data_IF_579829510134
#
_entry.id   IF_579829510134
#
_cell.length_a   1.000
_cell.length_b   1.000
_cell.length_c   1.000
_cell.angle_alpha   90.00
_cell.angle_beta   90.00
_cell.angle_gamma   90.00
#
_symmetry.space_group_name_H-M   'P 1'
#
loop_
_entity.id
_entity.type
_entity.pdbx_description
1 polymer ?
#
# COMPACT_ATOMS: atom_id res chain seq x y z
N UNK A 1 3.87 15.26 -14.57
CA UNK A 1 4.44 14.69 -13.22
C UNK A 1 3.00 13.84 -12.55
N UNK A 2 2.23 13.76 -12.45
CA UNK A 2 0.90 13.31 -12.07
C UNK A 2 0.55 11.68 -12.74
N UNK A 3 1.19 11.80 -14.34
CA UNK A 3 1.06 10.61 -15.20
C UNK A 3 2.03 9.54 -14.24
N UNK A 4 3.41 10.10 -14.04
CA UNK A 4 4.42 9.32 -13.50
C UNK A 4 3.70 8.27 -11.73
N UNK A 5 3.95 9.24 -10.80
CA UNK A 5 3.00 8.98 -10.28
C UNK A 5 1.93 8.03 -10.23
N UNK A 6 0.52 8.43 -10.90
CA UNK A 6 -0.04 7.60 -10.96
C UNK A 6 0.04 5.95 -11.74
N UNK A 7 1.22 5.91 -12.57
CA UNK A 7 1.51 4.71 -13.48
C UNK A 7 2.31 4.04 -12.01
N UNK A 8 3.46 4.47 -11.31
CA UNK A 8 4.38 4.02 -10.67
C UNK A 8 3.05 3.26 -9.23
N UNK A 9 1.89 3.93 -8.43
CA UNK A 9 0.99 3.68 -7.67
C UNK A 9 0.46 2.60 -8.28
N UNK A 10 -0.42 2.66 -9.48
CA UNK A 10 -1.19 1.45 -10.14
C UNK A 10 -0.33 0.03 -10.28
N UNK A 11 1.12 0.22 -10.50
CA UNK A 11 1.88 -0.95 -10.43
C UNK A 11 1.78 -1.45 -9.21
N UNK A 12 1.99 -0.82 -8.30
CA UNK A 12 2.70 -1.31 -6.90
C UNK A 12 0.82 -1.68 -6.31
N UNK A 13 0.32 -0.76 -6.68
CA UNK A 13 -1.31 -1.39 -6.34
C UNK A 13 -1.52 -2.86 -7.04
N UNK A 14 -1.12 -2.98 -8.19
CA UNK A 14 -1.05 -4.92 -8.66
C UNK A 14 -0.47 -5.59 -7.78
N UNK A 15 0.36 -5.16 -8.07
CA UNK A 15 1.58 -6.47 -6.69
C UNK A 15 0.84 -6.12 -5.25
N UNK A 16 0.45 -5.59 -4.55
CA UNK A 16 0.01 -5.64 -3.67
C UNK A 16 -1.37 -6.02 -3.61
N UNK A 17 -2.14 -6.13 -4.99
CA UNK A 17 -3.62 -6.80 -5.11
C UNK A 17 -3.27 -8.23 -5.54
N UNK A 18 -2.42 -8.71 -6.18
CA UNK A 18 -1.92 -10.05 -5.82
C UNK A 18 -1.81 -10.52 -4.44
N UNK A 19 -0.91 -9.82 -3.88
CA UNK A 19 -0.39 -10.09 -2.51
C UNK A 19 -1.54 -10.05 -1.39
N UNK A 20 -3.19 -9.52 -1.61
CA UNK A 20 -4.12 -9.39 -0.58
C UNK A 20 -4.71 -10.52 -0.52
N UNK A 21 -4.86 -10.86 -2.55
CA UNK A 21 -5.27 -12.00 -2.57
C UNK A 21 -4.73 -13.40 -1.67
N UNK A 22 -3.73 -13.76 -1.63
CA UNK A 22 -2.76 -15.10 -1.30
C UNK A 22 -2.60 -14.65 0.43
N UNK A 23 -2.80 -13.36 0.72
CA UNK A 23 -3.34 -13.47 2.22
C UNK A 23 -4.65 -13.59 2.60
N UNK A 24 -5.72 -13.41 1.55
CA UNK A 24 -7.13 -13.50 1.70
C UNK A 24 -7.59 -14.88 1.86
N UNK A 25 -7.08 -15.88 0.77
CA UNK A 25 -6.56 -17.25 0.95
C UNK A 25 -6.19 -17.34 1.80
N UNK A 26 -5.18 -17.32 2.55
CA UNK A 26 -4.83 -18.16 3.60
C UNK A 26 -5.11 -17.53 4.95
N UNK A 27 -5.92 -16.35 4.89
CA UNK A 27 -6.34 -16.15 6.41
C UNK A 27 -7.78 -16.74 6.77
N UNK A 28 -8.75 -16.49 5.40
CA UNK A 28 -10.53 -16.83 5.63
C UNK A 28 -10.42 -17.83 4.82
N UNK A 29 -9.33 -18.80 4.24
CA UNK A 29 -9.95 -20.37 3.83
C UNK A 29 -9.57 -21.52 5.38
N UNK A 30 -10.77 -22.04 5.51
CA UNK A 30 -10.61 -22.82 6.69
C UNK A 30 -9.31 -24.24 6.52
N UNK A 31 -9.41 -24.07 5.46
CA UNK A 31 -8.17 -25.27 5.15
C UNK A 31 -6.72 -24.84 5.99
N UNK A 32 -6.65 -23.76 6.22
CA UNK A 32 -5.31 -23.13 6.76
C UNK A 32 -5.23 -22.51 8.50
N UNK A 33 -6.40 -22.72 8.85
CA UNK A 33 -6.85 -23.07 10.81
C UNK A 33 -5.70 -23.69 11.62
N UNK A 34 -4.56 -24.03 11.06
CA UNK A 34 -3.61 -24.19 11.07
C UNK A 34 -1.79 -23.48 11.35
N UNK A 35 -2.13 -22.54 10.29
CA UNK A 35 -1.07 -21.43 10.98
C UNK A 35 -1.58 -20.76 11.74
N UNK A 36 -0.80 -20.28 12.45
CA UNK A 36 -0.70 -19.26 13.50
C UNK A 36 -0.79 -17.88 12.97
N UNK A 37 -2.21 -17.48 13.56
CA UNK A 37 -2.77 -15.60 13.16
C UNK A 37 -1.83 -14.73 13.29
N UNK A 38 -0.92 -14.95 14.17
CA UNK A 38 -0.20 -13.21 14.14
C UNK A 38 0.87 -13.58 13.67
N UNK A 39 1.93 -14.35 13.28
CA UNK A 39 2.55 -14.78 12.05
C UNK A 39 1.79 -13.88 11.09
N UNK A 40 0.84 -14.86 10.78
CA UNK A 40 0.52 -14.29 8.92
C UNK A 40 -0.47 -13.17 9.14
N UNK A 41 -0.79 -12.20 10.34
CA UNK A 41 -1.46 -10.83 10.10
C UNK A 41 0.25 -9.96 10.62
N UNK A 42 0.64 -10.26 11.04
CA UNK A 42 2.47 -9.31 10.70
C UNK A 42 2.77 -9.26 9.39
N UNK A 43 2.85 -10.27 9.03
CA UNK A 43 3.50 -9.95 7.64
C UNK A 43 2.21 -9.67 6.50
N UNK A 44 1.04 -10.18 7.10
CA UNK A 44 -0.03 -9.10 6.27
C UNK A 44 -0.42 -7.76 6.75
N UNK A 45 0.22 -6.92 7.89
CA UNK A 45 0.57 -5.75 8.00
C UNK A 45 1.67 -5.46 7.45
N UNK A 46 3.19 -5.60 7.50
CA UNK A 46 4.06 -5.18 7.28
C UNK A 46 4.99 -5.24 5.81
N UNK A 47 4.26 -5.93 4.88
CA UNK A 47 4.18 -5.82 3.79
C UNK A 47 3.46 -4.58 3.03
N UNK A 48 2.33 -4.38 3.30
CA UNK A 48 1.39 -3.17 2.54
C UNK A 48 2.12 -1.90 2.89
N UNK A 49 2.75 -1.69 4.62
CA UNK A 49 3.50 -0.54 4.98
C UNK A 49 4.84 -0.36 4.25
N UNK A 50 5.61 -1.84 4.45
CA UNK A 50 7.07 -1.28 3.49
C UNK A 50 6.36 -1.11 2.21
N UNK A 51 5.43 -1.69 1.11
CA UNK A 51 5.33 -1.38 -0.22
C UNK A 51 4.87 0.21 -0.28
N UNK A 52 4.13 0.57 0.35
CA UNK A 52 3.63 1.94 0.37
C UNK A 52 4.32 2.96 0.32
N UNK A 53 5.12 2.63 1.84
CA UNK A 53 6.48 3.47 2.16
C UNK A 53 7.11 3.62 0.81
N UNK A 54 7.50 2.77 0.36
CA UNK A 54 8.97 2.55 -0.51
C UNK A 54 8.51 3.11 -1.87
N UNK A 55 7.13 2.95 -2.60
CA UNK A 55 6.16 3.66 -3.53
C UNK A 55 6.79 5.42 -2.89
N UNK A 56 5.90 5.58 -2.13
CA UNK A 56 6.22 7.15 -1.64
C UNK A 56 7.74 7.75 -2.09
N UNK A 57 8.60 7.31 -0.90
CA UNK A 57 10.07 7.37 -1.13
C UNK A 57 10.62 6.97 -2.40
N UNK A 58 10.46 6.45 -3.65
CA UNK A 58 10.81 6.32 -4.96
C UNK A 58 10.33 7.17 -5.75
N UNK A 59 9.00 7.53 -5.59
CA UNK A 59 8.37 9.01 -6.39
C UNK A 59 8.97 9.78 -5.64
N UNK A 60 8.73 10.39 -4.74
CA UNK A 60 9.39 11.50 -3.97
C UNK A 60 11.24 11.87 -4.31
N UNK A 61 11.71 10.85 -4.12
CA UNK A 61 13.48 10.96 -4.71
C UNK A 61 13.47 11.26 -6.07
N UNK A 62 12.58 11.06 -6.89
CA UNK A 62 13.07 11.24 -8.60
C UNK A 62 12.10 12.39 -8.45
N UNK A 63 11.26 12.85 -8.19
CA UNK A 63 10.51 14.35 -8.16
C UNK A 63 11.05 15.69 -7.59
N UNK A 64 11.89 15.16 -6.78
CA UNK A 64 12.37 15.60 -5.37
C UNK A 64 11.02 16.72 -4.28
N UNK A 65 9.90 16.44 -4.29
CA UNK A 65 8.50 16.50 -4.46
C UNK A 65 8.15 15.68 -3.71
N UNK A 66 7.29 15.76 -2.09
CA UNK A 66 6.34 15.38 -1.73
C UNK A 66 4.80 14.82 -2.00
N UNK A 67 3.92 15.60 -2.66
CA UNK A 67 2.83 15.41 -3.26
C UNK A 67 2.69 14.38 -4.11
N UNK A 68 3.51 14.03 -5.41
CA UNK A 68 3.13 13.31 -5.91
C UNK A 68 3.96 11.66 -5.36
N UNK A 69 4.61 11.66 -3.91
CA UNK A 69 4.25 9.92 -3.37
C UNK A 69 3.10 9.98 -2.58
N UNK A 70 2.38 11.18 -2.15
CA UNK A 70 1.20 10.87 -1.93
C UNK A 70 0.27 10.24 -2.71
N UNK A 71 0.30 10.58 -3.89
CA UNK A 71 -1.10 10.52 -4.97
C UNK A 71 -0.69 9.07 -5.40
N UNK A 72 0.96 8.73 -5.28
CA UNK A 72 1.12 7.07 -5.62
C UNK A 72 0.18 6.03 -4.22
N UNK A 73 0.53 6.02 -3.68
CA UNK A 73 0.08 5.46 -2.06
C UNK A 73 -1.20 5.68 -2.28
N UNK A 74 -1.73 6.93 -2.01
CA UNK A 74 -2.97 6.82 -1.92
C UNK A 74 -3.92 5.70 -2.47
N UNK A 75 -3.44 5.88 -4.25
CA UNK A 75 -4.05 4.92 -5.65
C UNK A 75 -3.69 3.77 -5.40
N UNK A 76 -1.73 3.06 -4.81
CA UNK A 76 -2.12 1.68 -4.35
C UNK A 76 -2.75 1.17 -3.16
N UNK A 77 -3.11 2.18 -2.19
CA UNK A 77 -3.53 1.47 -1.51
C UNK A 77 -5.07 1.57 -1.36
N UNK A 78 -5.61 2.51 -2.59
CA UNK A 78 -7.37 1.98 -2.63
C UNK A 78 -7.33 0.66 -3.69
N UNK A 79 -6.82 0.52 -4.77
CA UNK A 79 -6.77 -0.41 -5.25
C UNK A 79 -6.64 -1.65 -4.32
N UNK A 80 -5.40 -2.06 -3.69
CA UNK A 80 -5.13 -3.32 -2.45
C UNK A 80 -6.43 -3.34 -1.73
N UNK A 81 -7.22 -2.45 -1.25
CA UNK A 81 -7.93 -2.00 -0.74
C UNK A 81 -9.43 -3.00 -0.48
N UNK A 82 -9.34 -1.99 -1.97
CA UNK A 82 -10.79 -2.62 -2.84
C UNK A 82 -10.43 -3.66 -2.76
N UNK A 83 -9.23 -4.76 -3.56
CA UNK A 83 -9.16 -6.08 -3.79
C UNK A 83 -9.26 -7.05 -2.40
N UNK A 84 -8.83 -6.54 -1.61
CA UNK A 84 -9.26 -7.11 0.09
C UNK A 84 -10.43 -7.19 0.33
N UNK A 85 -11.42 -5.71 0.19
CA UNK A 85 -13.00 -5.96 0.15
C UNK A 85 -13.52 -6.41 -0.49
N UNK A 86 -13.17 -6.76 -1.80
CA UNK A 86 -13.60 -7.80 -2.74
C UNK A 86 -13.32 -9.33 -2.50
N UNK A 87 -12.41 -9.48 -1.50
CA UNK A 87 -12.11 -10.82 -1.28
C UNK A 87 -12.69 -11.24 -0.15
N UNK A 88 -12.89 -10.40 0.79
CA UNK A 88 -13.90 -10.42 2.23
C UNK A 88 -15.44 -10.84 1.43
N UNK A 89 -16.20 -10.40 0.42
CA UNK A 89 -17.21 -10.52 0.33
C UNK A 89 -17.17 -12.27 -0.28
N UNK A 90 -16.35 -12.26 -1.39
CA UNK A 90 -16.33 -13.47 -1.95
C UNK A 90 -16.10 -14.76 -0.64
N UNK A 91 -15.61 -14.48 0.24
CA UNK A 91 -15.65 -15.39 1.76
C UNK A 91 -17.14 -14.77 2.50
N UNK A 92 -18.05 -14.53 1.46
CA UNK A 92 -18.98 -14.45 2.54
C UNK A 92 -19.22 -12.64 3.88
N UNK A 93 -18.85 -12.25 3.71
CA UNK A 93 -18.30 -11.08 4.50
C UNK A 93 -19.56 -9.73 3.72
N UNK A 94 -20.11 -8.93 4.59
CA UNK A 94 -20.73 -7.81 3.57
C UNK A 94 -19.65 -6.80 3.08
N UNK A 95 -20.81 -6.71 1.63
CA UNK A 95 -20.65 -5.56 1.17
C UNK A 95 -19.64 -4.65 1.23
N UNK A 96 -19.94 -3.91 2.67
CA UNK A 96 -19.91 -2.98 3.50
C UNK A 96 -17.87 -3.08 3.01
N UNK A 97 -17.71 -4.51 3.49
CA UNK A 97 -15.89 -4.22 3.33
C UNK A 97 -14.88 -3.74 2.40
N UNK A 98 -16.08 -3.75 1.19
CA UNK A 98 -15.29 -3.04 0.22
C UNK A 98 -15.42 -1.76 0.01
N UNK A 99 -15.90 -0.70 0.32
CA UNK A 99 -16.46 0.36 0.95
C UNK A 99 -15.18 0.76 1.86
N UNK A 100 -15.28 0.07 2.89
CA UNK A 100 -14.46 0.00 4.08
C UNK A 100 -12.91 0.09 3.41
N UNK A 101 -12.31 -1.39 3.18
CA UNK A 101 -10.91 -1.42 2.10
C UNK A 101 -11.06 -0.34 1.55
N UNK A 102 -11.49 -0.08 0.64
CA UNK A 102 -11.04 1.18 -0.51
C UNK A 102 -10.50 2.36 0.12
N UNK A 103 -11.80 3.35 1.55
CA UNK A 103 -11.28 4.30 2.40
C UNK A 103 -10.23 3.83 3.09
N UNK A 104 -9.90 2.84 4.26
CA UNK A 104 -8.78 2.75 4.88
C UNK A 104 -7.57 2.29 3.70
N UNK A 105 -7.75 1.56 2.56
CA UNK A 105 -6.53 1.72 1.80
C UNK A 105 -6.13 2.88 1.13
N UNK A 106 -7.06 3.56 0.62
CA UNK A 106 -6.83 5.28 0.26
C UNK A 106 -6.03 5.56 1.49
N UNK A 107 -6.87 6.29 2.63
CA UNK A 107 -5.86 6.81 3.42
C UNK A 107 -4.79 6.03 4.32
N UNK A 108 -4.52 5.01 4.77
CA UNK A 108 -3.05 4.12 4.86
C UNK A 108 -2.11 4.44 3.46
N UNK A 109 -2.50 4.37 2.53
CA UNK A 109 -1.85 4.61 1.20
C UNK A 109 -1.32 6.14 1.30
N UNK A 110 -2.04 6.83 1.64
CA UNK A 110 -1.39 8.24 1.59
C UNK A 110 -1.22 8.91 2.55
N UNK A 111 -1.01 8.16 3.89
CA UNK A 111 -0.42 8.50 5.09
C UNK A 111 1.51 7.88 4.87
N UNK A 112 1.10 6.43 4.19
CA UNK A 112 2.47 5.79 4.41
C UNK A 112 3.51 6.25 3.15
N UNK A 113 2.46 6.78 1.78
CA UNK A 113 3.11 7.63 0.68
C UNK A 113 3.75 8.83 1.50
N UNK A 114 2.89 9.60 2.28
CA UNK A 114 3.66 10.96 2.75
C UNK A 114 4.98 10.51 3.02
N UNK A 115 5.00 9.72 4.24
CA UNK A 115 6.03 9.07 5.39
C UNK A 115 7.55 8.66 4.22
N UNK A 116 7.18 8.16 3.28
CA UNK A 116 7.67 7.63 2.72
C UNK A 116 8.59 8.82 1.81
N UNK A 117 7.80 9.90 1.68
CA UNK A 117 7.88 10.89 0.49
C UNK A 117 8.71 11.43 1.29
N UNK A 118 8.69 12.15 2.75
CA UNK A 118 8.87 13.03 3.34
C UNK A 118 10.58 12.50 3.72
N UNK A 119 10.78 11.21 4.19
CA UNK A 119 12.68 10.54 3.90
C UNK A 119 13.00 11.04 2.92
N UNK A 120 13.00 10.46 1.74
CA UNK A 120 13.32 10.79 0.59
C UNK A 120 13.73 11.81 -0.10
N UNK A 121 12.70 13.22 0.57
CA UNK A 121 13.44 14.56 0.32
C UNK A 121 14.47 14.68 1.31
N UNK A 122 13.87 14.70 2.64
CA UNK A 122 15.43 14.72 3.42
C UNK A 122 16.69 14.06 3.15
N UNK A 123 16.65 12.92 2.64
CA UNK A 123 17.43 12.16 2.23
C UNK A 123 18.50 12.90 0.95
N UNK A 124 17.57 13.55 0.43
CA UNK A 124 18.42 14.03 -0.85
C UNK A 124 19.01 15.63 -0.30
N UNK A 125 18.01 16.39 0.51
CA UNK A 125 18.95 17.78 1.17
C UNK A 125 20.08 17.59 1.52
N UNK A 126 20.34 15.98 2.60
CA UNK A 126 21.28 15.63 3.27
C UNK A 126 22.84 15.18 2.55
N UNK A 127 22.46 14.63 1.38
CA UNK A 127 23.41 14.45 0.64
C UNK A 127 23.66 15.50 -0.97
N UNK A 128 23.58 16.77 -0.35
CA UNK A 128 23.80 17.97 -1.08
C UNK A 128 25.28 18.58 -0.45
N UNK A 129 26.34 18.63 -1.11
CA UNK A 129 27.48 19.27 -0.92
C UNK A 129 27.21 20.57 -0.48
N UNK A 130 27.59 21.19 1.17
CA UNK A 130 27.31 22.50 1.47
C UNK A 130 28.57 22.91 0.71
N UNK A 131 28.74 24.47 0.16
CA UNK A 131 29.41 25.07 -0.70
C UNK A 131 30.81 25.56 0.23
#
# INVERSE_FOLDING_TARGET
MTRTALSEGTRAGGVLAVWTIVFAVLGLAPAFSWLPEVPLLAVGAVVPVVVLGFTGFRVAFNSRRIPPGVIAGAVAGAISGGVGGLAYVAFGKPLLNVAVGLVLGAVGGAVLGTLGGVVAVRSTVASTPRP
#
